data_IF_823786500495
#
_entry.id   IF_823786500495
#
_cell.length_a   1.000
_cell.length_b   1.000
_cell.length_c   1.000
_cell.angle_alpha   90.00
_cell.angle_beta   90.00
_cell.angle_gamma   90.00
#
_symmetry.space_group_name_H-M   'P 1'
#
loop_
_entity.id
_entity.type
_entity.pdbx_description
1 polymer ?
#
# COMPACT_ATOMS: atom_id res chain seq x y z
N UNK A 1 0.04 -11.26 -1.00
CA UNK A 1 -1.19 -11.95 0.39
C UNK A 1 -1.98 -10.91 0.84
N UNK A 2 -2.63 -11.03 1.46
CA UNK A 2 -3.81 -10.51 2.06
C UNK A 2 -3.86 -10.26 3.19
N UNK A 3 -3.54 -9.43 4.14
CA UNK A 3 -3.55 -9.51 5.57
C UNK A 3 -4.64 -8.49 6.26
N UNK A 4 -5.12 -8.58 7.46
CA UNK A 4 -6.14 -7.79 8.08
C UNK A 4 -5.68 -6.93 8.62
N UNK A 5 -5.80 -5.79 9.36
CA UNK A 5 -5.43 -4.54 9.52
C UNK A 5 -4.53 -4.77 10.72
N UNK A 6 -4.79 -5.81 11.37
CA UNK A 6 -3.86 -6.34 12.85
C UNK A 6 -2.46 -6.58 12.19
N UNK A 7 -2.44 -7.57 11.74
CA UNK A 7 -1.57 -8.52 11.15
C UNK A 7 -0.43 -7.49 10.17
N UNK A 8 -1.18 -6.78 9.45
CA UNK A 8 -0.84 -5.78 8.39
C UNK A 8 0.02 -5.04 8.90
N UNK A 9 -0.50 -4.19 9.85
CA UNK A 9 0.37 -3.08 10.86
C UNK A 9 1.62 -4.47 11.64
N UNK A 10 1.21 -4.73 12.67
CA UNK A 10 2.14 -6.10 13.11
C UNK A 10 3.94 -6.25 11.96
N UNK A 11 3.31 -6.84 10.75
CA UNK A 11 3.91 -7.43 10.34
C UNK A 11 5.17 -6.02 9.24
N UNK A 12 4.60 -5.04 9.27
CA UNK A 12 5.17 -3.68 8.71
C UNK A 12 6.21 -2.76 9.45
N UNK A 13 5.11 -2.99 11.07
CA UNK A 13 6.13 -1.93 11.92
C UNK A 13 7.39 -2.99 12.06
N UNK A 14 7.49 -4.28 12.25
CA UNK A 14 8.66 -5.37 12.69
C UNK A 14 9.83 -5.42 11.44
N UNK A 15 8.86 -4.43 10.26
CA UNK A 15 10.46 -4.34 9.11
C UNK A 15 10.47 -2.67 8.60
N UNK A 16 11.55 -1.83 9.71
CA UNK A 16 11.75 -0.85 9.32
C UNK A 16 12.34 -0.28 7.99
N UNK A 17 12.53 -1.44 7.18
CA UNK A 17 13.32 -1.30 5.81
C UNK A 17 11.97 -1.58 4.53
N UNK A 18 10.66 -1.61 5.35
CA UNK A 18 9.99 -1.85 4.39
C UNK A 18 9.39 -0.38 3.70
N UNK A 19 8.56 -0.62 2.64
CA UNK A 19 7.85 0.57 2.21
C UNK A 19 6.05 0.06 1.76
N UNK A 20 5.75 1.04 2.15
CA UNK A 20 4.67 1.35 2.39
C UNK A 20 3.90 2.36 1.11
N UNK A 21 2.72 1.77 0.58
CA UNK A 21 2.83 2.50 -1.16
C UNK A 21 1.29 2.58 -0.60
N UNK A 22 0.29 3.98 -0.81
CA UNK A 22 -1.03 4.12 -0.47
C UNK A 22 -1.42 4.73 -2.18
N UNK A 23 -2.05 3.68 -2.88
CA UNK A 23 -2.41 3.41 -4.43
C UNK A 23 -3.96 4.25 -4.46
N UNK A 24 -4.21 5.46 -3.54
CA UNK A 24 -5.45 5.92 -3.95
C UNK A 24 -5.37 7.30 -4.51
N UNK A 25 -6.18 8.15 -4.63
CA UNK A 25 -6.09 9.24 -5.44
C UNK A 25 -5.59 10.49 -4.62
N UNK A 26 -4.33 11.42 -5.39
CA UNK A 26 -3.83 12.19 -4.59
C UNK A 26 -5.44 13.04 -3.48
N UNK A 27 -6.09 13.27 -3.66
CA UNK A 27 -7.47 13.82 -2.98
C UNK A 27 -7.15 12.84 -1.55
N UNK A 28 -7.81 11.75 -1.93
CA UNK A 28 -8.09 10.64 -0.66
C UNK A 28 -6.69 10.72 0.17
N UNK A 29 -5.64 11.01 -0.45
CA UNK A 29 -4.22 10.76 0.49
C UNK A 29 -4.42 12.20 1.23
N UNK A 30 -4.60 12.88 0.53
CA UNK A 30 -4.36 14.00 1.15
C UNK A 30 -5.26 14.74 2.51
N UNK A 31 -6.47 13.76 2.54
CA UNK A 31 -7.44 14.08 3.31
C UNK A 31 -7.19 13.15 4.48
N UNK A 32 -5.84 12.27 4.53
CA UNK A 32 -6.08 11.79 5.48
C UNK A 32 -5.45 10.05 5.31
N UNK A 33 -4.09 9.56 5.55
CA UNK A 33 -3.18 8.50 4.82
C UNK A 33 -2.47 7.92 5.89
N UNK A 34 -1.66 6.50 6.11
CA UNK A 34 -0.76 6.72 6.73
C UNK A 34 0.27 6.82 6.74
N UNK A 35 0.96 6.82 7.55
CA UNK A 35 2.34 7.55 7.97
C UNK A 35 3.66 6.88 7.26
N UNK A 36 4.28 7.57 6.67
CA UNK A 36 5.26 7.25 5.42
C UNK A 36 4.85 6.41 4.42
N UNK A 37 3.81 6.57 4.40
CA UNK A 37 3.18 6.10 3.04
C UNK A 37 3.69 6.94 1.39
N UNK A 38 3.92 6.30 0.79
CA UNK A 38 4.24 6.74 -1.15
C UNK A 38 2.70 6.92 -1.68
N UNK A 39 2.25 7.81 -2.28
CA UNK A 39 1.07 8.26 -2.51
C UNK A 39 1.50 7.80 -3.91
N UNK A 40 0.76 7.30 -4.90
CA UNK A 40 0.85 7.17 -6.64
C UNK A 40 -0.55 6.07 -7.26
N UNK A 41 -1.13 7.24 -7.53
CA UNK A 41 -2.35 6.97 -8.05
C UNK A 41 -2.70 5.97 -8.98
N UNK A 42 -3.48 4.90 -8.60
CA UNK A 42 -3.64 3.18 -9.25
C UNK A 42 -3.99 3.93 -10.28
N UNK A 43 -5.22 4.65 -10.82
CA UNK A 43 -5.83 4.93 -11.88
C UNK A 43 -4.88 5.53 -12.98
N UNK A 44 -3.50 6.02 -12.40
CA UNK A 44 -2.78 6.50 -13.26
C UNK A 44 -1.91 6.01 -13.69
N UNK A 45 -2.03 4.87 -14.73
CA UNK A 45 -1.39 3.80 -15.03
C UNK A 45 -0.12 4.15 -15.36
N UNK A 46 0.23 4.91 -16.45
CA UNK A 46 2.00 5.23 -16.90
C UNK A 46 2.53 5.50 -15.33
N UNK A 47 1.94 6.21 -14.55
CA UNK A 47 3.01 7.31 -13.37
C UNK A 47 3.36 5.97 -12.83
N UNK A 48 1.99 5.09 -12.40
CA UNK A 48 2.26 3.83 -11.78
C UNK A 48 2.99 2.83 -11.76
N UNK A 49 3.44 2.44 -12.98
CA UNK A 49 4.54 1.53 -13.81
C UNK A 49 5.95 2.09 -13.77
N UNK A 50 5.90 3.45 -13.87
CA UNK A 50 7.25 4.16 -13.92
C UNK A 50 7.35 4.45 -12.39
N UNK A 51 6.83 4.75 -11.37
CA UNK A 51 6.98 4.61 -9.96
C UNK A 51 7.49 2.84 -9.60
N UNK A 52 7.02 1.92 -9.98
CA UNK A 52 7.28 0.72 -9.83
C UNK A 52 8.64 -0.20 -10.30
N UNK A 53 9.13 0.74 -11.54
CA UNK A 53 10.54 0.23 -12.23
C UNK A 53 11.49 0.80 -11.52
N UNK A 54 11.29 1.71 -10.62
CA UNK A 54 12.82 2.22 -9.78
C UNK A 54 12.84 1.44 -8.40
N UNK A 55 11.67 0.72 -8.23
CA UNK A 55 11.60 0.42 -6.84
C UNK A 55 13.14 -1.23 -6.75
N UNK A 56 12.80 -1.18 -6.05
CA UNK A 56 13.98 -2.59 -5.31
C UNK A 56 13.17 -3.46 -5.40
N UNK A 57 13.08 -4.81 -5.98
CA UNK A 57 11.90 -5.69 -5.75
C UNK A 57 12.35 -6.55 -5.24
N UNK A 58 13.56 -6.72 -3.97
CA UNK A 58 13.26 -7.43 -3.43
C UNK A 58 13.05 -7.02 -1.70
N UNK A 59 12.92 -5.74 -1.86
CA UNK A 59 12.31 -5.43 -0.96
C UNK A 59 10.81 -5.88 -0.28
N UNK A 60 10.34 -5.89 1.19
CA UNK A 60 8.66 -5.81 1.31
C UNK A 60 8.00 -4.82 1.26
N UNK A 61 6.96 -4.77 0.63
CA UNK A 61 5.90 -3.64 0.39
C UNK A 61 4.87 -3.90 1.07
N UNK A 62 4.01 -2.69 1.76
CA UNK A 62 3.08 -2.73 1.95
C UNK A 62 1.81 -1.51 1.41
N UNK A 63 0.73 -2.40 1.08
CA UNK A 63 0.23 -1.80 -0.12
C UNK A 63 -1.45 -1.88 0.44
N UNK A 64 -1.79 -0.63 0.42
CA UNK A 64 -3.37 -0.42 0.80
C UNK A 64 -3.93 0.87 -0.50
N UNK A 65 -5.57 0.98 -0.12
CA UNK A 65 -6.28 1.40 -0.98
C UNK A 65 -7.51 2.44 0.04
N UNK A 66 -8.80 2.38 -0.14
CA UNK A 66 -9.80 2.66 0.54
C UNK A 66 -10.10 1.18 1.03
N UNK A 67 -10.32 0.33 0.42
CA UNK A 67 -11.16 -0.64 0.69
C UNK A 67 -10.23 -1.99 0.30
N UNK A 68 -9.86 -2.21 -0.32
CA UNK A 68 -8.43 -2.93 -0.28
C UNK A 68 -8.38 -3.67 -2.04
N UNK A 69 -9.57 -2.92 -2.98
CA UNK A 69 -9.05 -3.78 -4.16
C UNK A 69 -8.87 -3.42 -5.23
N UNK A 70 -8.19 -1.68 -5.14
CA UNK A 70 -7.20 -1.34 -6.04
C UNK A 70 -5.69 -1.54 -5.42
N UNK A 71 -5.28 -1.62 -4.26
CA UNK A 71 -4.05 -2.38 -3.64
C UNK A 71 -4.02 -3.76 -4.34
N UNK A 72 -5.07 -4.90 -4.20
CA UNK A 72 -5.11 -6.03 -4.78
C UNK A 72 -4.32 -6.08 -5.99
N UNK A 73 -4.94 -5.34 -6.70
CA UNK A 73 -5.16 -5.56 -7.89
C UNK A 73 -3.06 -4.81 -8.52
N UNK A 74 -2.92 -3.75 -7.51
CA UNK A 74 -1.66 -3.15 -8.07
C UNK A 74 -0.75 -4.22 -7.33
N UNK A 75 -0.95 -4.94 -6.54
CA UNK A 75 0.46 -6.44 -5.74
C UNK A 75 0.18 -7.10 -6.99
N UNK A 76 -0.71 -7.54 -7.88
CA UNK A 76 -1.11 -8.34 -8.49
C UNK A 76 0.03 -7.52 -10.11
N UNK A 77 -0.05 -6.73 -10.19
CA UNK A 77 0.68 -6.00 -11.23
C UNK A 77 2.29 -6.26 -10.76
N UNK A 78 2.62 -6.24 -9.71
CA UNK A 78 3.53 -6.07 -8.76
C UNK A 78 4.14 -7.38 -9.30
N UNK A 79 3.38 -8.27 -8.66
CA UNK A 79 4.23 -9.62 -8.67
C UNK A 79 4.29 -10.01 -9.85
N UNK A 80 3.88 -9.85 -11.63
CA UNK A 80 4.21 -9.92 -12.60
C UNK A 80 5.43 -8.99 -12.63
N UNK A 81 5.75 -8.12 -12.30
CA UNK A 81 7.01 -7.20 -12.91
C UNK A 81 8.15 -8.09 -11.97
N UNK A 82 7.85 -9.08 -10.94
CA UNK A 82 8.75 -9.56 -10.35
C UNK A 82 9.12 -9.52 -8.95
N UNK A 83 8.17 -8.40 -8.16
CA UNK A 83 8.25 -8.01 -6.72
C UNK A 83 7.53 -9.94 -6.07
N UNK A 84 8.26 -9.77 -4.95
CA UNK A 84 8.03 -11.02 -4.23
C UNK A 84 7.44 -11.25 -2.64
N UNK A 85 7.39 -10.24 -2.30
CA UNK A 85 7.37 -9.84 -1.22
C UNK A 85 6.29 -8.75 -0.88
N UNK A 86 4.91 -9.28 -1.07
CA UNK A 86 3.75 -8.04 -1.16
C UNK A 86 2.80 -8.32 -0.35
N UNK A 87 2.19 -7.54 0.53
CA UNK A 87 1.34 -7.17 1.56
C UNK A 87 -0.04 -6.26 1.50
N UNK A 88 -0.78 -6.75 1.05
CA UNK A 88 -2.22 -6.36 0.36
C UNK A 88 -2.98 -5.98 1.83
N UNK A 89 -3.38 -4.70 2.27
CA UNK A 89 -4.36 -4.40 3.63
C UNK A 89 -5.63 -4.67 3.18
N UNK A 90 -6.01 -5.72 2.99
CA UNK A 90 -7.44 -6.33 2.43
C UNK A 90 -8.74 -6.16 2.62
N UNK A 91 -8.94 -5.10 4.29
CA UNK A 91 -9.81 -4.39 4.49
C UNK A 91 -9.80 -2.71 3.83
N UNK A 92 -8.45 -2.56 3.73
CA UNK A 92 -7.83 -1.24 3.29
C UNK A 92 -8.29 -0.24 4.33
N UNK A 93 -8.03 1.17 4.20
CA UNK A 93 -7.96 2.32 4.84
C UNK A 93 -9.20 2.63 5.73
N UNK A 94 -10.31 2.27 5.34
CA UNK A 94 -11.67 2.52 5.97
C UNK A 94 -11.42 1.46 7.19
N UNK A 95 -11.16 -0.02 7.37
CA UNK A 95 -10.82 -0.59 8.67
C UNK A 95 -9.26 -0.32 9.33
N UNK A 96 -8.77 0.22 8.59
CA UNK A 96 -7.47 0.63 9.18
C UNK A 96 -8.21 2.17 10.38
N UNK A 97 -8.83 3.09 9.94
CA UNK A 97 -9.89 4.12 10.99
C UNK A 97 -10.25 3.65 11.73
N UNK A 98 -11.38 2.43 11.22
CA UNK A 98 -12.13 2.08 12.60
C UNK A 98 -11.46 1.17 13.38
N UNK A 99 -10.28 1.03 13.30
CA UNK A 99 -9.07 0.31 14.22
C UNK A 99 -8.61 0.98 15.01
N UNK A 100 -8.95 2.82 14.90
CA UNK A 100 -8.22 3.63 15.75
C UNK A 100 -6.78 3.57 15.06
N UNK A 101 -6.46 3.33 14.52
CA UNK A 101 -5.02 3.64 14.08
C UNK A 101 -4.28 4.79 13.56
N UNK A 102 -3.33 4.76 13.76
CA UNK A 102 -2.66 6.46 13.60
C UNK A 102 -2.64 6.76 12.48
N UNK A 103 -3.04 7.83 12.17
CA UNK A 103 -3.02 8.07 10.25
C UNK A 103 -2.45 9.58 10.51
N UNK A 104 -2.21 10.59 9.17
CA UNK A 104 -1.56 11.99 9.19
C UNK A 104 -2.12 12.46 8.36
N UNK A 105 -2.26 13.65 7.90
CA UNK A 105 -2.34 14.45 6.62
C UNK A 105 -1.39 15.43 5.78
#
# INVERSE_FOLDING_TARGET
>A
MNLNSCDWKKKKDADPSSVCIDVRTSEEFNDGHIQSSINVDFYNAAKFVNFLNDLDKKKSYYIYCRSGQRSFSACEIMKELGFTNLYNLESGYLDWVACNYETVR
#
